data_IF_672781187831
#
_entry.id   IF_672781187831
#
_cell.length_a   1.000
_cell.length_b   1.000
_cell.length_c   1.000
_cell.angle_alpha   90.00
_cell.angle_beta   90.00
_cell.angle_gamma   90.00
#
_symmetry.space_group_name_H-M   'P 1'
#
loop_
_entity.id
_entity.type
_entity.pdbx_description
1 polymer ?
#
# COMPACT_ATOMS: atom_id res chain seq x y z
N UNK A 1 -20.06 -20.51 -13.77
CA UNK A 1 -18.79 -20.41 -13.57
C UNK A 1 -17.93 -19.82 -12.21
N UNK A 2 -17.23 -20.01 -11.72
CA UNK A 2 -16.35 -19.42 -10.79
C UNK A 2 -15.19 -18.82 -11.44
N UNK A 3 -15.35 -17.64 -11.67
CA UNK A 3 -14.45 -16.46 -12.43
C UNK A 3 -13.37 -16.68 -11.20
N UNK A 4 -12.16 -17.51 -11.65
CA UNK A 4 -10.80 -17.11 -10.96
C UNK A 4 -10.09 -16.35 -11.02
N UNK A 5 -10.52 -14.97 -9.95
CA UNK A 5 -9.92 -13.68 -10.38
C UNK A 5 -7.88 -14.47 -10.06
N UNK A 6 -7.22 -14.50 -11.09
CA UNK A 6 -6.23 -14.59 -10.92
C UNK A 6 -5.31 -13.02 -10.93
N UNK A 7 -5.98 -11.87 -10.80
CA UNK A 7 -5.83 -10.62 -10.16
C UNK A 7 -5.07 -10.59 -9.29
N UNK A 8 -3.70 -9.99 -8.76
CA UNK A 8 -3.85 -9.23 -7.51
C UNK A 8 -4.74 -8.82 -6.53
N UNK A 9 -5.34 -8.14 -7.49
CA UNK A 9 -6.48 -7.39 -6.19
C UNK A 9 -7.33 -7.40 -6.73
N UNK A 10 -8.80 -8.11 -6.55
CA UNK A 10 -10.08 -8.13 -6.82
C UNK A 10 -11.37 -8.05 -5.98
N UNK A 11 -12.15 -7.49 -6.08
CA UNK A 11 -12.94 -7.22 -5.36
C UNK A 11 -14.10 -7.43 -5.75
N UNK A 12 -15.45 -7.96 -5.83
CA UNK A 12 -16.69 -8.20 -6.11
C UNK A 12 -17.78 -8.01 -5.50
N UNK A 13 -18.92 -6.96 -5.54
CA UNK A 13 -20.00 -6.64 -4.75
C UNK A 13 -18.99 -7.02 -3.15
N UNK A 14 -17.98 -6.48 -3.19
CA UNK A 14 -17.72 -6.54 -1.45
C UNK A 14 -18.43 -5.66 -0.72
N UNK A 15 -18.76 -5.88 0.26
CA UNK A 15 -19.57 -5.25 1.53
C UNK A 15 -19.31 -5.26 3.03
N UNK A 16 -18.89 -4.37 3.52
CA UNK A 16 -18.32 -3.87 4.75
C UNK A 16 -19.31 -3.35 5.74
N UNK A 17 -20.25 -4.14 6.80
CA UNK A 17 -20.93 -3.75 7.89
C UNK A 17 -19.76 -3.50 9.22
N UNK A 18 -19.32 -2.54 9.53
CA UNK A 18 -19.00 -2.97 11.02
C UNK A 18 -20.45 -2.79 12.44
N UNK A 19 -19.49 -3.29 13.44
CA UNK A 19 -20.43 -3.93 14.68
C UNK A 19 -20.88 -2.72 15.50
N UNK A 20 -20.94 -1.62 15.23
CA UNK A 20 -21.76 -0.66 15.66
C UNK A 20 -22.53 0.18 14.36
N UNK A 21 -22.50 -0.48 13.27
CA UNK A 21 -23.61 -0.57 12.53
C UNK A 21 -23.44 0.45 11.29
N UNK A 22 -21.78 0.99 11.55
CA UNK A 22 -21.59 1.63 9.94
C UNK A 22 -21.10 1.02 8.52
N UNK A 23 -22.05 1.09 7.90
CA UNK A 23 -21.64 0.46 6.38
C UNK A 23 -20.74 1.28 5.46
N UNK A 24 -20.06 1.08 5.65
CA UNK A 24 -18.33 1.39 5.07
C UNK A 24 -18.49 0.78 3.59
N UNK A 25 -18.58 0.00 3.20
CA UNK A 25 -18.47 -0.47 1.92
C UNK A 25 -20.10 -1.56 1.45
N UNK A 26 -20.53 -0.81 0.55
CA UNK A 26 -21.81 -1.04 -0.25
C UNK A 26 -22.18 -1.43 -2.00
N UNK A 27 -21.34 -2.52 -1.86
CA UNK A 27 -20.82 -3.35 -3.05
C UNK A 27 -20.11 -2.87 -3.98
N UNK A 28 -18.58 -2.92 -3.75
CA UNK A 28 -17.78 -2.48 -4.49
C UNK A 28 -17.26 -3.49 -4.84
N UNK A 29 -16.72 -3.09 -6.63
CA UNK A 29 -16.59 -3.93 -7.28
C UNK A 29 -15.58 -3.21 -8.40
N UNK A 30 -13.92 -3.48 -8.27
CA UNK A 30 -13.36 -3.18 -9.26
C UNK A 30 -11.80 -4.47 -9.31
N UNK A 31 -11.36 -4.36 -10.26
CA UNK A 31 -9.79 -5.24 -10.35
C UNK A 31 -8.43 -4.35 -10.62
N UNK A 32 -7.90 -4.50 -9.93
CA UNK A 32 -6.25 -3.92 -10.32
C UNK A 32 -5.01 -5.07 -10.96
N UNK A 33 -4.75 -4.57 -11.85
CA UNK A 33 -3.97 -6.14 -13.01
C UNK A 33 -2.34 -5.71 -11.99
N UNK A 34 -1.44 -6.72 -11.97
CA UNK A 34 0.04 -7.01 -12.28
C UNK A 34 0.46 -5.92 -13.33
N UNK A 35 1.47 -5.06 -12.08
CA UNK A 35 2.41 -4.01 -12.19
C UNK A 35 1.31 -2.72 -12.44
N UNK A 36 0.57 -2.88 -12.19
CA UNK A 36 -0.62 -1.79 -12.39
C UNK A 36 -0.27 -0.34 -11.62
N UNK A 37 -0.40 1.16 -11.95
CA UNK A 37 -0.38 1.79 -10.79
C UNK A 37 -1.80 2.66 -10.43
N UNK A 38 -2.15 2.61 -9.64
CA UNK A 38 -3.87 2.81 -9.29
C UNK A 38 -4.01 3.90 -8.23
N UNK A 39 -4.19 5.13 -8.36
CA UNK A 39 -5.04 5.79 -7.41
C UNK A 39 -6.41 5.48 -6.81
N UNK A 40 -6.65 5.31 -5.67
CA UNK A 40 -7.71 5.09 -4.92
C UNK A 40 -7.94 6.34 -4.14
N UNK A 41 -9.11 7.32 -4.85
CA UNK A 41 -9.32 8.57 -4.28
C UNK A 41 -11.02 8.96 -3.89
N UNK A 42 -10.99 9.59 -2.99
CA UNK A 42 -12.61 9.89 -2.51
C UNK A 42 -12.34 11.05 -1.35
N UNK A 43 -13.51 11.08 -1.03
CA UNK A 43 -13.37 12.61 -0.05
C UNK A 43 -13.28 11.52 1.53
N UNK A 44 -13.17 12.07 2.59
CA UNK A 44 -12.72 11.28 4.07
C UNK A 44 -14.44 10.55 4.25
N UNK A 45 -14.16 9.47 5.17
CA UNK A 45 -15.32 8.89 5.09
C UNK A 45 -15.88 7.51 4.17
N UNK A 46 -15.01 7.69 2.53
CA UNK A 46 -15.95 7.55 1.61
C UNK A 46 -15.44 5.74 1.48
N UNK A 47 -14.46 5.38 2.28
CA UNK A 47 -14.28 3.62 2.70
C UNK A 47 -12.71 3.38 2.04
N UNK A 48 -12.18 4.18 1.52
CA UNK A 48 -10.77 3.84 1.17
C UNK A 48 -10.03 3.12 2.06
N UNK A 49 -9.95 3.76 3.54
CA UNK A 49 -9.63 2.91 5.08
C UNK A 49 -9.66 1.17 4.87
N UNK A 50 -11.26 1.62 4.77
CA UNK A 50 -11.84 -0.22 5.07
C UNK A 50 -11.26 -0.77 3.50
N UNK A 51 -11.32 -0.64 2.50
CA UNK A 51 -10.81 -1.11 1.35
C UNK A 51 -9.30 -1.57 2.09
N UNK A 52 -8.13 -0.89 2.21
CA UNK A 52 -6.96 -0.76 2.90
C UNK A 52 -6.68 -2.17 3.81
N UNK A 53 -7.97 -2.10 4.69
CA UNK A 53 -8.16 -2.98 6.00
C UNK A 53 -8.33 -4.15 5.31
N UNK A 54 -9.44 -4.75 4.53
CA UNK A 54 -9.91 -5.68 3.83
C UNK A 54 -8.47 -6.18 2.72
N UNK A 55 -7.87 -5.43 1.98
CA UNK A 55 -6.22 -6.10 1.35
C UNK A 55 -5.05 -6.37 2.29
N UNK A 56 -5.26 -6.29 3.93
CA UNK A 56 -4.08 -6.25 4.92
C UNK A 56 -4.39 -7.31 5.88
N UNK A 57 -5.49 -8.18 5.37
CA UNK A 57 -6.38 -8.89 6.25
C UNK A 57 -6.71 -8.13 7.83
N UNK A 58 -6.79 -7.05 7.97
CA UNK A 58 -7.15 -6.54 9.45
C UNK A 58 -8.61 -6.50 9.51
N UNK A 59 -9.32 -6.73 8.57
CA UNK A 59 -10.75 -7.17 8.48
C UNK A 59 -11.49 -7.90 7.31
N UNK A 60 -12.49 -8.83 7.64
CA UNK A 60 -12.90 -9.41 6.47
C UNK A 60 -14.05 -8.52 6.05
N UNK A 61 -14.32 -9.18 4.78
CA UNK A 61 -15.95 -8.54 4.47
C UNK A 61 -16.86 -9.53 4.67
N UNK A 62 -17.99 -8.40 4.76
CA UNK A 62 -19.27 -9.32 5.47
C UNK A 62 -20.52 -9.67 4.28
N UNK A 63 -19.82 -9.52 3.41
CA UNK A 63 -21.03 -9.88 1.50
C UNK A 63 -19.57 -9.43 0.76
N UNK A 64 -19.74 -10.09 -0.47
CA UNK A 64 -19.34 -9.83 -1.61
C UNK A 64 -17.91 -10.91 -1.59
N UNK A 65 -16.85 -10.84 -2.52
CA UNK A 65 -15.54 -11.30 -2.59
C UNK A 65 -14.39 -10.18 -2.74
N UNK A 66 -13.55 -10.74 -1.72
CA UNK A 66 -12.17 -9.69 -2.05
C UNK A 66 -11.46 -10.84 -2.05
N UNK A 67 -9.93 -10.56 -3.52
CA UNK A 67 -8.92 -11.57 -3.55
C UNK A 67 -7.72 -10.97 -3.14
N UNK A 68 -7.15 -11.37 -2.93
CA UNK A 68 -5.35 -10.45 -2.73
C UNK A 68 -4.08 -10.89 -2.95
N UNK A 69 -3.61 -10.83 -3.82
CA UNK A 69 -2.70 -11.84 -4.20
C UNK A 69 -2.62 -13.29 -4.67
N UNK A 70 -3.81 -14.12 -4.77
CA UNK A 70 -4.14 -15.24 -5.06
C UNK A 70 -4.98 -15.47 -3.95
N UNK A 71 -5.05 -14.95 -2.63
CA UNK A 71 -5.54 -14.79 -1.30
C UNK A 71 -7.00 -14.75 -1.24
N UNK A 72 -8.11 -15.37 -1.07
CA UNK A 72 -9.87 -15.59 -0.45
C UNK A 72 -9.84 -14.27 0.75
N UNK A 73 -9.67 -12.98 0.81
CA UNK A 73 -10.21 -12.55 2.38
C UNK A 73 -10.96 -12.84 3.17
N UNK A 74 -11.99 -13.43 2.24
CA UNK A 74 -13.93 -13.52 3.14
C UNK A 74 -13.31 -14.78 3.46
N UNK A 75 -12.27 -16.17 3.32
CA UNK A 75 -12.62 -17.15 3.66
C UNK A 75 -10.78 -17.17 4.24
N UNK A 76 -10.32 -16.33 4.17
CA UNK A 76 -8.57 -16.63 5.04
C UNK A 76 -8.79 -17.00 6.42
N UNK A 77 -8.09 -18.01 6.39
CA UNK A 77 -7.87 -18.66 7.87
C UNK A 77 -6.92 -17.99 8.57
N UNK A 78 -6.60 -17.74 9.59
CA UNK A 78 -5.92 -16.76 10.25
C UNK A 78 -4.11 -17.45 10.58
N UNK A 79 -4.05 -18.63 10.17
CA UNK A 79 -2.48 -18.86 9.94
C UNK A 79 -2.24 -18.48 8.94
N UNK A 80 -3.27 -18.13 7.65
CA UNK A 80 -2.50 -17.73 5.82
C UNK A 80 -2.66 -16.30 6.09
N UNK A 81 -2.94 -15.40 7.70
CA UNK A 81 -2.72 -14.12 7.03
C UNK A 81 -1.30 -13.80 7.21
N UNK A 82 -0.33 -14.50 8.05
CA UNK A 82 0.84 -13.68 7.78
C UNK A 82 1.56 -13.82 6.15
N UNK A 83 1.22 -15.08 5.49
CA UNK A 83 1.50 -15.23 4.31
C UNK A 83 1.16 -13.93 3.12
N UNK A 84 0.13 -13.95 3.30
CA UNK A 84 -1.15 -12.84 2.20
C UNK A 84 0.06 -11.87 2.26
N UNK A 85 -0.25 -11.24 4.02
CA UNK A 85 0.65 -9.91 4.46
C UNK A 85 2.59 -10.07 3.84
N UNK A 86 2.90 -11.44 3.78
CA UNK A 86 3.85 -10.80 3.14
C UNK A 86 4.44 -10.44 1.33
N UNK A 87 3.25 -10.70 0.83
CA UNK A 87 2.92 -10.15 -0.06
C UNK A 87 2.60 -8.92 -0.79
N UNK A 88 2.50 -8.29 0.42
CA UNK A 88 1.73 -6.84 0.40
C UNK A 88 2.75 -6.24 1.36
N UNK A 89 3.56 -5.14 0.92
CA UNK A 89 4.45 -3.95 1.11
C UNK A 89 2.99 -2.53 1.54
N UNK A 90 2.92 -2.12 2.87
CA UNK A 90 2.31 -0.90 3.34
C UNK A 90 2.97 0.07 3.46
N UNK A 91 2.45 1.09 3.20
CA UNK A 91 3.51 2.40 3.75
C UNK A 91 2.07 3.43 3.93
N UNK A 92 2.51 4.00 5.29
CA UNK A 92 1.54 4.99 6.00
C UNK A 92 2.11 6.13 5.70
N UNK A 93 1.23 7.07 6.03
CA UNK A 93 1.20 8.75 6.36
C UNK A 93 2.08 8.74 7.18
N UNK A 94 2.01 8.19 8.55
CA UNK A 94 2.73 8.71 10.28
C UNK A 94 3.91 7.81 10.28
N UNK A 95 4.64 7.38 9.05
CA UNK A 95 5.91 7.09 8.58
C UNK A 95 5.73 5.08 9.72
N UNK A 96 5.52 5.59 10.66
CA UNK A 96 5.14 4.60 11.84
C UNK A 96 6.77 3.24 11.92
N UNK A 97 8.03 4.59 12.01
CA UNK A 97 9.42 3.81 12.17
C UNK A 97 9.61 3.59 13.78
N UNK A 98 10.43 2.71 13.94
CA UNK A 98 10.92 2.75 15.65
C UNK A 98 11.75 3.88 15.62
N UNK A 99 11.54 4.23 16.42
CA UNK A 99 11.98 5.72 16.75
C UNK A 99 13.63 5.10 17.44
N UNK A 100 13.74 4.55 18.27
CA UNK A 100 14.72 3.54 19.27
C UNK A 100 15.62 2.52 18.24
N UNK A 101 15.48 2.34 17.04
CA UNK A 101 15.79 1.15 15.53
C UNK A 101 16.45 2.40 15.01
N UNK A 102 18.05 1.99 14.53
CA UNK A 102 18.00 2.57 12.83
C UNK A 102 17.42 2.35 11.68
N UNK A 103 17.18 2.89 11.04
CA UNK A 103 17.42 2.72 9.49
C UNK A 103 17.25 1.08 9.14
N UNK A 104 18.69 0.57 9.30
CA UNK A 104 19.08 -0.51 8.81
C UNK A 104 18.04 -1.28 9.99
N UNK A 105 18.04 -1.57 11.08
CA UNK A 105 17.19 -2.19 11.94
C UNK A 105 15.64 -1.99 11.72
N UNK A 106 14.82 -1.21 11.19
CA UNK A 106 13.75 -0.94 11.33
C UNK A 106 13.09 -2.05 9.87
N UNK A 107 14.42 -2.22 8.99
CA UNK A 107 14.20 -3.23 7.78
C UNK A 107 14.27 -4.47 8.20
N UNK A 108 15.42 -4.42 8.97
CA UNK A 108 16.06 -5.72 9.21
C UNK A 108 14.72 -6.27 9.96
N UNK A 109 14.08 -5.54 10.82
CA UNK A 109 13.00 -5.90 11.68
C UNK A 109 11.62 -6.98 11.17
N UNK A 110 11.44 -6.08 9.79
CA UNK A 110 10.59 -6.79 8.63
C UNK A 110 10.92 -7.63 7.77
N UNK A 111 12.37 -8.16 7.72
CA UNK A 111 13.09 -9.70 6.99
C UNK A 111 13.11 -10.38 8.33
N UNK A 112 13.33 -9.85 9.35
CA UNK A 112 13.22 -10.92 10.40
C UNK A 112 11.81 -11.52 10.81
N UNK A 113 10.65 -10.86 10.64
CA UNK A 113 9.54 -11.42 10.86
C UNK A 113 9.21 -12.41 9.62
N UNK A 114 9.35 -12.53 8.75
CA UNK A 114 9.28 -13.50 7.88
C UNK A 114 10.69 -14.48 7.67
N UNK A 115 11.49 -14.82 8.64
CA UNK A 115 12.34 -15.40 8.55
C UNK A 115 13.55 -15.62 7.93
N UNK A 116 13.84 -14.18 7.63
CA UNK A 116 14.90 -14.13 6.95
C UNK A 116 16.16 -14.17 7.54
N UNK A 117 17.07 -15.04 6.77
CA UNK A 117 18.53 -15.38 7.41
C UNK A 117 19.09 -14.06 7.59
N UNK A 118 20.59 -13.71 8.23
CA UNK A 118 21.38 -13.03 8.48
C UNK A 118 22.35 -12.60 6.90
N UNK A 119 22.73 -13.70 6.47
CA UNK A 119 22.90 -13.52 4.75
C UNK A 119 21.73 -12.70 3.89
N UNK A 120 20.88 -13.27 3.92
CA UNK A 120 20.00 -12.54 3.47
C UNK A 120 19.90 -11.20 3.53
N UNK A 121 19.38 -10.71 5.22
CA UNK A 121 19.61 -9.52 5.65
C UNK A 121 20.85 -8.80 4.99
N UNK A 122 22.07 -8.92 4.74
CA UNK A 122 23.30 -8.05 4.97
C UNK A 122 23.18 -7.77 3.11
N UNK A 123 22.86 -8.60 2.07
CA UNK A 123 22.47 -8.18 0.97
C UNK A 123 21.58 -7.52 0.40
N UNK A 124 20.43 -7.40 1.43
CA UNK A 124 18.81 -7.03 0.58
C UNK A 124 18.98 -5.60 1.34
N UNK A 125 19.41 -5.21 2.33
CA UNK A 125 19.17 -4.08 3.24
C UNK A 125 19.94 -2.68 2.29
N UNK A 126 21.22 -3.02 1.87
CA UNK A 126 22.06 -1.99 1.54
C UNK A 126 21.45 -1.76 -0.04
N UNK A 127 20.80 -2.71 -0.94
CA UNK A 127 20.41 -2.96 -1.99
C UNK A 127 19.02 -2.34 -2.10
N UNK A 128 18.24 -1.84 -0.92
CA UNK A 128 16.96 -1.70 -0.97
C UNK A 128 17.26 -0.08 -0.42
N UNK A 129 17.79 0.69 0.23
CA UNK A 129 18.80 1.73 0.40
C UNK A 129 18.83 2.24 -0.36
N UNK A 130 19.65 1.84 -1.37
CA UNK A 130 20.20 2.30 -2.82
C UNK A 130 19.13 2.73 -3.66
N UNK A 131 18.11 1.59 -3.78
CA UNK A 131 17.07 1.99 -4.13
C UNK A 131 16.11 2.95 -3.86
N UNK A 132 15.95 3.39 -2.68
CA UNK A 132 15.21 4.70 -2.12
C UNK A 132 16.02 5.88 -1.59
N UNK A 133 17.66 5.80 -2.12
CA UNK A 133 18.66 6.94 -1.90
C UNK A 133 18.99 6.99 -0.91
N UNK A 134 19.14 6.39 -0.26
CA UNK A 134 19.34 6.28 1.39
C UNK A 134 20.27 5.15 1.96
N UNK A 135 21.10 4.75 1.39
CA UNK A 135 22.29 4.51 1.20
C UNK A 135 23.57 4.48 2.74
N UNK A 136 23.31 6.04 2.51
CA UNK A 136 25.15 6.48 3.37
C UNK A 136 23.78 7.01 4.70
N UNK A 137 22.45 6.85 4.75
CA UNK A 137 21.86 6.80 6.65
C UNK A 137 21.37 4.99 6.73
N UNK A 138 22.00 4.22 6.19
CA UNK A 138 21.46 2.93 7.04
C UNK A 138 21.48 2.83 8.58
N UNK A 139 22.83 3.46 8.95
CA UNK A 139 22.94 3.71 10.25
C UNK A 139 22.55 5.32 11.55
N UNK A 140 21.60 5.55 10.64
CA UNK A 140 20.99 6.92 11.20
C UNK A 140 19.87 6.47 12.10
N UNK A 141 18.90 7.41 13.00
CA UNK A 141 18.14 7.27 13.44
C UNK A 141 17.02 7.52 13.20
N UNK A 142 15.49 7.70 13.09
CA UNK A 142 14.51 8.33 12.36
C UNK A 142 14.23 9.86 12.85
N UNK A 143 15.10 10.26 14.01
CA UNK A 143 14.63 11.16 14.61
C UNK A 143 15.75 12.70 13.85
N UNK A 144 17.06 12.06 13.28
CA UNK A 144 18.38 12.56 13.06
C UNK A 144 17.74 12.53 10.97
N UNK A 145 16.33 12.52 10.85
CA UNK A 145 15.75 12.08 9.03
C UNK A 145 14.96 13.21 9.07
N UNK A 146 14.94 13.98 7.68
CA UNK A 146 13.69 14.64 7.57
C UNK A 146 12.63 13.84 7.01
N UNK A 147 11.33 14.37 7.47
CA UNK A 147 10.19 13.96 6.97
C UNK A 147 10.26 13.38 5.72
N UNK A 148 10.76 13.47 4.10
CA UNK A 148 11.07 12.75 2.94
C UNK A 148 11.82 11.77 3.19
N UNK A 149 12.91 11.48 4.13
CA UNK A 149 13.94 10.45 4.31
C UNK A 149 12.99 9.21 4.68
N UNK A 150 12.56 10.08 6.53
CA UNK A 150 11.73 9.17 6.94
C UNK A 150 10.78 8.56 5.97
N UNK A 151 9.41 9.11 4.94
CA UNK A 151 8.92 8.35 4.33
C UNK A 151 9.65 7.75 3.14
N UNK A 152 11.23 8.09 2.44
CA UNK A 152 12.10 6.93 2.04
C UNK A 152 12.10 5.09 2.57
N UNK A 153 12.34 5.57 4.13
CA UNK A 153 12.31 4.62 4.60
C UNK A 153 11.56 3.76 5.09
N UNK A 154 9.98 4.16 5.51
CA UNK A 154 8.94 3.48 5.50
C UNK A 154 8.65 2.95 3.79
N UNK A 155 8.86 3.50 2.88
CA UNK A 155 9.00 2.30 1.17
C UNK A 155 10.35 1.81 1.44
N UNK A 156 11.15 1.67 2.09
CA UNK A 156 12.04 0.73 1.69
C UNK A 156 12.05 -0.49 2.57
N UNK A 157 11.46 -0.20 3.71
CA UNK A 157 10.58 -1.34 4.96
C UNK A 157 9.61 -1.89 4.15
N UNK A 158 8.90 -1.51 3.35
CA UNK A 158 7.65 -2.36 2.67
C UNK A 158 8.29 -2.91 1.32
N UNK A 159 9.45 -2.44 1.00
CA UNK A 159 9.68 -3.27 -0.63
C UNK A 159 10.91 -4.43 0.08
N UNK A 160 11.23 -4.53 1.41
CA UNK A 160 12.54 -5.13 1.53
C UNK A 160 12.26 -6.70 1.81
N UNK A 161 11.00 -6.81 1.53
CA UNK A 161 10.57 -8.48 1.34
C UNK A 161 9.93 -9.06 -0.09
N UNK A 162 10.13 -7.90 -1.20
CA UNK A 162 9.79 -8.20 -2.35
C UNK A 162 8.46 -8.21 -2.51
N UNK A 163 7.08 -7.65 -2.13
CA UNK A 163 6.33 -7.75 -2.30
C UNK A 163 5.90 -7.55 -3.61
N UNK A 164 4.51 -7.87 -4.32
CA UNK A 164 4.27 -7.99 -5.51
C UNK A 164 3.20 -6.74 -5.55
N UNK A 165 2.67 -6.26 -4.14
CA UNK A 165 1.91 -5.21 -4.41
C UNK A 165 2.47 -4.28 -3.20
N UNK A 166 2.26 -3.11 -3.63
CA UNK A 166 2.88 -2.08 -2.73
C UNK A 166 1.18 -1.30 -2.41
N UNK A 167 0.50 -0.80 -1.10
CA UNK A 167 -0.60 -0.30 -0.64
C UNK A 167 0.41 1.43 -0.13
N UNK A 168 0.19 2.19 -0.68
CA UNK A 168 0.42 3.18 0.05
C UNK A 168 -0.99 4.48 0.67
N UNK A 169 -1.02 4.50 1.55
CA UNK A 169 -2.14 5.41 2.52
C UNK A 169 -2.03 6.37 2.82
N UNK A 170 -2.16 7.74 2.07
CA UNK A 170 -1.56 9.03 2.31
C UNK A 170 -0.11 9.42 2.23
N UNK A 171 0.31 8.47 1.22
CA UNK A 171 2.39 8.64 1.43
C UNK A 171 2.69 10.00 1.54
N UNK A 172 1.91 11.27 0.95
CA UNK A 172 2.62 12.12 0.72
C UNK A 172 1.73 13.44 1.64
N UNK A 173 0.96 13.02 2.59
CA UNK A 173 0.52 13.65 3.44
C UNK A 173 0.84 14.47 4.55
N UNK A 174 2.55 14.28 5.07
CA UNK A 174 3.14 15.13 6.23
C UNK A 174 4.30 15.62 5.38
N UNK A 175 4.18 15.84 3.87
CA UNK A 175 5.46 16.07 3.27
C UNK A 175 4.47 17.89 1.99
N UNK A 176 5.94 18.60 2.29
CA UNK A 176 5.98 19.69 1.22
C UNK A 176 5.74 19.11 -0.52
N UNK A 177 5.63 20.14 -1.10
CA UNK A 177 4.80 19.73 -2.52
C UNK A 177 5.96 19.13 -2.90
N UNK A 178 7.26 19.53 -2.93
CA UNK A 178 8.36 19.22 -3.48
C UNK A 178 8.74 17.62 -3.40
N UNK A 179 8.84 17.74 -2.12
CA UNK A 179 9.03 15.81 -1.47
C UNK A 179 7.63 14.88 -1.67
N UNK A 180 6.68 15.42 -1.90
CA UNK A 180 5.74 14.75 -2.36
C UNK A 180 5.80 14.35 -3.92
N UNK A 181 6.38 14.99 -5.03
CA UNK A 181 6.64 14.93 -6.28
C UNK A 181 7.61 13.72 -5.86
N UNK A 182 8.50 13.74 -5.37
CA UNK A 182 9.85 12.90 -5.21
C UNK A 182 9.46 11.94 -4.73
N UNK A 183 8.57 11.47 -3.33
CA UNK A 183 8.13 10.07 -3.15
C UNK A 183 6.91 9.95 -4.17
N UNK A 184 6.85 10.32 -5.02
CA UNK A 184 5.17 9.79 -5.74
C UNK A 184 6.36 9.26 -7.31
N UNK A 185 7.06 9.90 -7.53
CA UNK A 185 8.15 9.69 -8.48
C UNK A 185 9.22 8.17 -8.47
N UNK A 186 9.52 7.87 -7.02
CA UNK A 186 9.85 6.71 -6.69
C UNK A 186 8.76 5.95 -6.61
N UNK A 187 7.70 6.17 -6.08
CA UNK A 187 6.45 4.58 -6.29
C UNK A 187 6.66 4.50 -7.51
N UNK A 188 6.36 5.58 -8.95
CA UNK A 188 6.24 4.94 -10.28
C UNK A 188 7.32 4.23 -10.84
N UNK A 189 8.92 4.57 -10.14
CA UNK A 189 9.72 3.96 -10.70
C UNK A 189 9.69 2.33 -9.92
N UNK A 190 9.06 2.43 -8.92
CA UNK A 190 9.27 1.13 -8.22
C UNK A 190 8.03 0.37 -8.69
N UNK A 191 7.02 1.07 -9.21
CA UNK A 191 6.23 0.29 -10.69
C UNK A 191 6.74 -0.19 -11.62
N UNK A 192 7.58 0.67 -11.99
CA UNK A 192 8.02 0.16 -13.34
C UNK A 192 9.00 -0.91 -13.90
N UNK A 193 9.47 -1.70 -11.89
CA UNK A 193 10.17 -2.67 -11.99
C UNK A 193 9.40 -3.63 -11.83
N UNK A 194 7.86 -3.70 -11.67
CA UNK A 194 6.62 -5.02 -12.21
C UNK A 194 6.01 -4.87 -10.82
N UNK A 195 6.03 -4.17 -9.98
CA UNK A 195 5.29 -3.98 -8.56
C UNK A 195 4.12 -3.26 -8.79
N UNK A 196 2.67 -4.26 -8.77
CA UNK A 196 1.64 -3.48 -8.27
C UNK A 196 1.58 -2.20 -7.19
N UNK A 197 0.91 -1.20 -7.31
CA UNK A 197 1.13 0.27 -6.58
C UNK A 197 -0.22 0.87 -6.80
N UNK A 198 -0.83 0.79 -5.14
CA UNK A 198 -2.15 1.38 -5.08
C UNK A 198 -1.87 2.23 -4.78
N UNK A 199 -2.02 3.46 -4.62
CA UNK A 199 -1.88 4.69 -3.73
C UNK A 199 -3.18 5.27 -3.29
N UNK A 200 -3.41 5.51 -2.08
CA UNK A 200 -4.55 6.38 -1.61
C UNK A 200 -4.47 7.76 -1.31
N UNK A 201 -5.07 7.96 -1.98
CA UNK A 201 -4.67 9.55 -1.79
C UNK A 201 -6.04 10.48 -2.06
N UNK A 202 -6.18 11.95 -1.77
CA UNK A 202 -7.08 13.08 -1.54
C UNK A 202 -6.58 14.52 -2.23
N UNK A 203 -5.06 14.12 -2.99
CA UNK A 203 -4.67 15.21 -3.40
C UNK A 203 -4.61 15.14 -4.68
N UNK A 204 -5.48 16.11 -4.99
CA UNK A 204 -5.72 15.94 -6.48
C UNK A 204 -4.72 16.67 -7.49
N UNK A 205 -3.76 17.47 -7.22
CA UNK A 205 -2.53 17.73 -7.47
C UNK A 205 -1.53 16.63 -8.60
N UNK A 206 -1.34 15.85 -7.33
CA UNK A 206 -0.49 15.03 -7.58
C UNK A 206 -1.54 13.57 -8.59
N UNK A 207 -2.52 13.40 -7.64
CA UNK A 207 -2.98 12.31 -8.79
C UNK A 207 -2.96 12.49 -10.66
N UNK A 208 -3.61 14.08 -10.77
CA UNK A 208 -3.74 14.32 -12.06
C UNK A 208 -2.11 14.88 -12.75
N UNK A 209 -1.23 15.13 -11.75
CA UNK A 209 0.04 15.44 -12.78
C UNK A 209 0.32 13.60 -13.08
N UNK A 210 0.38 12.63 -12.39
CA UNK A 210 0.78 11.34 -12.86
C UNK A 210 -0.06 10.55 -13.70
N UNK A 211 -1.36 11.03 -14.36
CA UNK A 211 -2.44 10.42 -15.38
C UNK A 211 -2.54 9.42 -15.09
N UNK A 212 -2.24 8.23 -14.30
CA UNK A 212 -2.44 7.27 -13.69
C UNK A 212 -4.13 6.60 -13.97
N UNK A 213 -4.63 5.42 -13.46
CA UNK A 213 -5.73 4.79 -13.31
C UNK A 213 -6.18 5.77 -11.92
N UNK A 214 -7.84 5.98 -11.95
CA UNK A 214 -7.89 6.64 -10.41
C UNK A 214 -9.70 5.89 -10.62
N UNK A 215 -9.42 5.14 -9.26
CA UNK A 215 -10.98 4.73 -8.90
C UNK A 215 -11.49 5.35 -7.78
N UNK A 216 -12.47 6.05 -8.18
CA UNK A 216 -13.10 7.31 -7.48
C UNK A 216 -13.92 6.76 -6.39
N UNK A 217 -14.05 6.61 -4.97
CA UNK A 217 -14.77 5.97 -4.23
C UNK A 217 -16.03 7.33 -3.65
N UNK A 218 -17.08 6.81 -3.35
CA UNK A 218 -17.91 7.73 -2.35
C UNK A 218 -18.90 7.15 -1.82
N UNK A 219 -19.38 7.45 -0.43
CA UNK A 219 -20.13 7.05 0.44
C UNK A 219 -20.44 5.49 -0.02
N UNK A 220 -18.72 4.50 0.14
CA UNK A 220 -18.93 3.32 0.10
C UNK A 220 -19.11 2.60 -0.77
N UNK A 221 -19.03 3.75 -2.14
CA UNK A 221 -19.34 3.19 -3.91
C UNK A 221 -18.43 3.27 -4.60
N UNK A 222 -18.19 2.45 -6.00
CA UNK A 222 -17.11 3.28 -6.92
C UNK A 222 -18.27 3.98 -7.43
N UNK A 223 -17.77 5.34 -8.18
CA UNK A 223 -18.56 5.77 -8.72
C UNK A 223 -17.83 6.39 -10.20
N UNK A 224 -16.48 5.84 -10.22
CA UNK A 224 -15.80 6.48 -11.48
C UNK A 224 -14.41 4.97 -11.20
N UNK A 225 -14.37 4.78 -12.41
CA UNK A 225 -13.02 3.95 -12.61
C UNK A 225 -12.27 4.35 -14.22
N UNK A 226 -11.17 4.25 -14.27
CA UNK A 226 -10.49 4.94 -15.57
C UNK A 226 -9.49 5.98 -15.64
N UNK A 227 -9.26 6.32 -17.28
CA UNK A 227 -7.75 7.18 -17.02
C UNK A 227 -9.03 8.37 -16.82
N UNK A 228 -8.58 9.22 -16.18
CA UNK A 228 -8.67 10.97 -16.47
C UNK A 228 -8.33 11.73 -15.56
N UNK A 229 -8.98 13.00 -15.25
CA UNK A 229 -8.75 14.31 -14.11
C UNK A 229 -9.41 13.82 -12.85
N UNK A 230 -8.85 13.62 -11.78
CA UNK A 230 -9.96 13.91 -10.46
C UNK A 230 -10.30 15.10 -10.32
N UNK A 231 -11.70 15.37 -10.83
CA UNK A 231 -12.96 16.00 -10.39
C UNK A 231 -13.87 16.28 -9.63
N UNK A 232 -13.74 16.34 -8.11
CA UNK A 232 -14.94 16.44 -7.49
C UNK A 232 -15.16 17.73 -6.46
#
# INVERSE_FOLDING_TARGET
GVQTCALPICLIDAEKVYDNGTRALKGVSFTVDDGEFVFLVGPSGSGKSTIIKLMTGEVVPTAGRVMVNGFSMSRIAEKQIPYMRRTIGVIFQDFRLIGNKTVRDNLALAMRAVGASPRELKNRIPYVLELVGLADKENSYPDQLSGGEQQRVAIARALVNNPSTIVADEPTGNLDPGRSLEIMTLLERINALGTTVIVVTHERGLVNHFNKRIILLNDGQVIGDGLGSYEV
#
